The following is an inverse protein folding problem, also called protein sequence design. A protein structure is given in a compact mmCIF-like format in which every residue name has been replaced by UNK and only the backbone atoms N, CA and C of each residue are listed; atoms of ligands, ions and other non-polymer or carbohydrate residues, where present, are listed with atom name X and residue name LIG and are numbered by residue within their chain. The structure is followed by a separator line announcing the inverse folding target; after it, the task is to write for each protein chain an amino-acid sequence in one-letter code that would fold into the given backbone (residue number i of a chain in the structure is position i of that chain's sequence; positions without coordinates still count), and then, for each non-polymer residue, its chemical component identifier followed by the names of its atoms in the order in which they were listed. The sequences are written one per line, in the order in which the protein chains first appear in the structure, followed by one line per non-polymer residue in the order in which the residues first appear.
data_IF_543076766519
#
_entry.id   IF_543076766519
#
_cell.length_a   1.000
_cell.length_b   1.000
_cell.length_c   1.000
_cell.angle_alpha   90.00
_cell.angle_beta   90.00
_cell.angle_gamma   90.00
#
_symmetry.space_group_name_H-M   'P 1'
#
loop_
_entity.id
_entity.type
_entity.pdbx_description
1 polymer ?
#
# COMPACT_ATOMS: atom_id res chain seq x y z
N UNK A 1 -10.38 -22.09 -10.99
CA UNK A 1 -9.34 -21.11 -11.19
C UNK A 1 -9.35 -20.11 -9.77
N UNK A 2 -8.41 -19.25 -9.41
CA UNK A 2 -8.41 -18.88 -8.49
C UNK A 2 -8.32 -17.07 -9.09
N UNK A 3 -9.27 -16.38 -8.22
CA UNK A 3 -9.40 -14.81 -8.40
C UNK A 3 -8.80 -14.00 -7.55
N UNK A 4 -7.83 -13.14 -7.89
CA UNK A 4 -7.42 -12.19 -7.23
C UNK A 4 -7.83 -10.81 -7.47
N UNK A 5 -7.82 -9.89 -6.16
CA UNK A 5 -7.80 -8.57 -5.57
C UNK A 5 -6.41 -7.92 -6.30
N UNK A 6 -6.23 -6.75 -6.26
CA UNK A 6 -4.80 -5.93 -6.49
C UNK A 6 -4.85 -4.45 -5.71
N UNK A 7 -4.46 -4.01 -4.59
CA UNK A 7 -4.69 -2.75 -4.21
C UNK A 7 -2.95 -2.26 -4.47
N UNK A 8 -2.83 -0.27 -4.61
CA UNK A 8 -1.87 0.24 -4.02
C UNK A 8 -1.95 0.93 -3.06
N UNK A 9 -0.62 0.66 -2.28
CA UNK A 9 -0.38 1.54 -1.32
C UNK A 9 0.71 2.87 -1.80
N UNK A 10 0.17 4.08 -1.22
CA UNK A 10 1.06 4.89 -1.91
C UNK A 10 1.57 6.05 -0.86
N UNK A 11 3.32 6.10 -0.83
CA UNK A 11 3.73 7.04 0.10
C UNK A 11 3.95 8.64 -0.23
N UNK A 12 3.13 9.46 0.29
CA UNK A 12 3.71 10.88 0.16
C UNK A 12 3.95 11.60 1.37
N UNK A 13 4.78 11.99 0.73
CA UNK A 13 6.30 12.95 1.65
C UNK A 13 5.65 13.89 2.46
N UNK A 14 5.18 14.08 4.02
CA UNK A 14 5.21 15.44 4.13
C UNK A 14 6.20 15.98 5.15
N UNK A 15 6.10 16.64 5.48
CA UNK A 15 7.23 17.76 6.44
C UNK A 15 8.33 16.63 7.43
N UNK A 16 7.37 16.27 8.36
CA UNK A 16 8.79 14.91 9.07
C UNK A 16 7.77 13.63 9.35
N UNK A 17 7.00 13.01 7.97
CA UNK A 17 6.64 11.91 8.03
C UNK A 17 6.05 11.48 6.19
N UNK A 18 6.28 9.83 5.87
CA UNK A 18 5.73 9.46 4.87
C UNK A 18 4.34 9.17 5.32
N UNK A 19 3.39 9.82 4.76
CA UNK A 19 1.76 9.19 4.80
C UNK A 19 1.20 8.34 3.67
N UNK A 20 0.45 7.54 4.28
CA UNK A 20 0.45 6.31 3.26
C UNK A 20 -1.56 6.61 3.08
N UNK A 21 -1.46 6.23 1.74
CA UNK A 21 -3.10 6.56 1.07
C UNK A 21 -3.06 5.07 0.33
N UNK A 22 -4.23 4.19 0.75
CA UNK A 22 -4.69 2.77 -0.02
C UNK A 22 -5.68 3.90 -1.32
N UNK A 23 -5.09 3.15 -2.57
CA UNK A 23 -6.11 3.63 -3.44
C UNK A 23 -5.55 4.86 -4.22
N UNK A 24 -4.30 5.51 -3.28
CA UNK A 24 -4.11 7.01 -3.79
C UNK A 24 -4.98 7.91 -2.94
N UNK A 25 -6.40 7.92 -2.47
CA UNK A 25 -7.16 8.55 -2.22
C UNK A 25 -7.70 8.22 -0.41
N UNK A 26 -7.27 6.99 0.21
CA UNK A 26 -7.89 6.61 1.42
C UNK A 26 -6.64 7.03 2.35
N UNK A 27 -6.35 8.10 3.22
CA UNK A 27 -5.27 8.29 4.23
C UNK A 27 -5.77 7.02 4.68
N UNK A 28 -4.45 6.29 5.14
CA UNK A 28 -4.36 5.06 6.48
C UNK A 28 -3.43 5.49 7.10
N UNK A 29 -2.48 6.74 7.19
CA UNK A 29 -1.73 6.98 8.43
C UNK A 29 -0.22 6.89 8.02
N UNK A 30 0.88 7.41 9.14
CA UNK A 30 2.18 7.03 8.72
C UNK A 30 2.61 6.44 9.46
N UNK A 31 1.74 5.41 10.65
CA UNK A 31 2.54 3.96 10.62
C UNK A 31 2.61 2.93 9.63
N UNK A 32 3.74 2.66 8.56
CA UNK A 32 3.37 1.79 7.66
C UNK A 32 3.37 0.27 8.51
N UNK A 33 4.13 0.08 9.36
CA UNK A 33 4.06 -1.27 10.06
C UNK A 33 2.95 -1.99 10.75
N UNK A 34 2.22 -0.61 11.04
CA UNK A 34 0.58 -0.69 11.77
C UNK A 34 -0.16 -1.26 10.63
N UNK A 35 0.21 -0.24 9.66
CA UNK A 35 -1.24 -0.43 8.02
C UNK A 35 -0.98 -1.69 7.71
N UNK A 36 0.47 -2.67 7.37
CA UNK A 36 0.91 -3.24 6.97
C UNK A 36 0.20 -5.02 8.00
N UNK A 37 -0.16 -4.76 8.93
CA UNK A 37 -0.19 -5.58 9.91
C UNK A 37 -1.41 -5.62 9.96
N UNK A 38 -2.42 -4.45 9.92
CA UNK A 38 -4.06 -4.81 9.43
C UNK A 38 -4.55 -5.33 8.42
N UNK A 39 -3.71 -4.58 7.26
CA UNK A 39 -3.89 -5.39 6.09
C UNK A 39 -3.46 -6.59 5.73
N UNK A 40 -2.58 -6.88 6.41
CA UNK A 40 -2.08 -8.44 6.56
C UNK A 40 -3.34 -9.21 7.11
N UNK A 41 -3.65 -8.82 7.95
CA UNK A 41 -5.11 -9.91 8.77
C UNK A 41 -5.99 -9.71 8.08
N UNK A 42 -6.65 -8.97 7.16
CA UNK A 42 -7.62 -9.03 5.87
C UNK A 42 -7.03 -10.49 4.92
N UNK A 43 -6.11 -10.31 4.96
CA UNK A 43 -5.48 -11.76 3.82
C UNK A 43 -4.59 -10.98 2.75
N UNK A 44 -4.15 -9.53 2.69
CA UNK A 44 -3.46 -8.77 1.95
C UNK A 44 -2.16 -9.31 2.18
N UNK A 45 -1.27 -9.53 0.82
CA UNK A 45 0.10 -10.00 0.82
C UNK A 45 0.74 -9.00 0.04
N UNK A 46 1.98 -8.59 0.40
CA UNK A 46 2.90 -7.26 -0.29
C UNK A 46 3.38 -8.39 -1.26
N UNK A 47 3.38 -7.83 -2.53
CA UNK A 47 3.46 -8.98 -3.71
C UNK A 47 4.49 -8.00 -4.89
N UNK A 48 4.71 -6.58 -4.38
CA UNK A 48 5.94 -5.62 -4.76
C UNK A 48 5.81 -4.22 -4.42
N UNK A 49 7.27 -3.57 -4.90
CA UNK A 49 7.79 -2.73 -4.53
C UNK A 49 8.05 -1.97 -5.77
N UNK A 50 7.90 -0.62 -5.94
CA UNK A 50 8.69 0.12 -7.49
C UNK A 50 7.61 1.99 -7.48
N UNK A 51 8.82 2.32 -8.09
CA UNK A 51 7.79 3.40 -8.47
C UNK A 51 6.94 3.38 -9.66
N UNK A 52 5.90 3.10 -9.42
CA UNK A 52 4.80 2.78 -10.74
C UNK A 52 4.13 3.91 -11.04
N UNK A 53 4.12 5.22 -10.17
CA UNK A 53 3.53 6.43 -10.38
C UNK A 53 4.66 7.60 -11.44
N UNK A 54 5.92 7.09 -11.49
CA UNK A 54 7.01 7.43 -12.03
C UNK A 54 7.26 9.06 -11.53
N UNK A 55 7.26 9.13 -10.22
CA UNK A 55 6.96 10.44 -9.39
C UNK A 55 8.24 10.49 -8.82
N UNK A 56 9.07 9.10 -8.84
CA UNK A 56 10.36 9.13 -7.79
C UNK A 56 10.30 8.65 -5.97
N UNK A 57 8.57 8.21 -6.17
CA UNK A 57 8.56 7.59 -4.70
C UNK A 57 8.41 5.94 -5.05
N UNK A 58 8.04 4.95 -3.62
CA UNK A 58 8.19 3.97 -4.19
C UNK A 58 6.13 3.93 -3.28
N UNK A 59 5.47 3.27 -4.52
CA UNK A 59 3.98 2.53 -3.95
C UNK A 59 4.98 0.84 -3.45
N UNK A 60 3.38 0.54 -3.14
CA UNK A 60 3.56 -0.80 -2.51
C UNK A 60 2.18 -1.62 -3.11
N UNK A 61 2.65 -2.58 -4.26
CA UNK A 61 1.49 -3.48 -4.27
C UNK A 61 0.97 -4.83 -3.12
N UNK A 62 -0.33 -4.47 -3.39
CA UNK A 62 -0.77 -5.72 -2.69
C UNK A 62 -1.83 -6.77 -3.03
N UNK A 63 -1.68 -7.53 -2.99
CA UNK A 63 -2.76 -8.75 -3.32
C UNK A 63 -3.28 -9.40 -2.36
N UNK A 64 -4.25 -10.04 -2.76
CA UNK A 64 -5.35 -10.77 -1.94
C UNK A 64 -6.08 -11.87 -2.77
N UNK A 65 -6.46 -12.92 -1.98
CA UNK A 65 -7.11 -14.64 -2.60
C UNK A 65 -8.78 -14.20 -2.55
N UNK A 66 -9.69 -14.14 -3.38
CA UNK A 66 -10.89 -13.34 -3.38
C UNK A 66 -11.59 -15.21 -3.29
#
# INVERSE_FOLDING_TARGET
MAIFQYQILVGKNEPNAVVWFLNGNQLLGADLLQILNGLGSQGWEVVGIGDLGFDSRSEIVLKKTI
#
